data_IF_924244832855
#
_entry.id   IF_924244832855
#
_cell.length_a   1.000
_cell.length_b   1.000
_cell.length_c   1.000
_cell.angle_alpha   90.00
_cell.angle_beta   90.00
_cell.angle_gamma   90.00
#
_symmetry.space_group_name_H-M   'P 1'
#
loop_
_entity.id
_entity.type
_entity.pdbx_description
1 polymer ?
#
# COMPACT_ATOMS: atom_id res chain seq x y z
N UNK A 1 -15.62 -28.72 -1.20
CA UNK A 1 -15.80 -28.15 -2.40
C UNK A 1 -15.27 -26.75 -1.73
N UNK A 2 -14.70 -26.02 -2.06
CA UNK A 2 -14.10 -24.93 -2.10
C UNK A 2 -15.43 -23.71 -2.05
N UNK A 3 -16.52 -23.36 -1.20
CA UNK A 3 -17.16 -22.34 -1.72
C UNK A 3 -16.68 -21.28 -2.37
N UNK A 4 -17.15 -20.86 -3.77
CA UNK A 4 -16.81 -20.01 -4.37
C UNK A 4 -17.16 -18.71 -3.73
N UNK A 5 -16.36 -17.82 -2.70
CA UNK A 5 -16.03 -16.32 -2.17
C UNK A 5 -16.27 -15.20 -2.88
N UNK A 6 -16.32 -15.92 -4.86
CA UNK A 6 -16.68 -14.88 -6.09
C UNK A 6 -17.87 -14.84 -6.52
N UNK A 7 -18.86 -13.80 -5.69
CA UNK A 7 -20.20 -13.52 -6.46
C UNK A 7 -20.27 -13.37 -7.58
N UNK A 8 -21.49 -13.00 -8.49
CA UNK A 8 -22.10 -12.82 -9.81
C UNK A 8 -20.87 -11.57 -10.04
N UNK A 9 -20.69 -11.70 -11.32
CA UNK A 9 -19.67 -10.48 -11.75
C UNK A 9 -20.94 -10.01 -13.27
N UNK A 10 -21.25 -8.76 -13.27
CA UNK A 10 -21.85 -8.02 -14.26
C UNK A 10 -20.88 -7.71 -15.75
N UNK A 11 -21.39 -8.25 -16.47
CA UNK A 11 -20.72 -7.33 -17.86
C UNK A 11 -21.56 -6.60 -18.08
N UNK A 12 -21.24 -4.83 -18.35
CA UNK A 12 -22.15 -4.14 -18.93
C UNK A 12 -21.70 -3.75 -21.15
N UNK A 13 -22.22 -4.59 -21.84
CA UNK A 13 -21.81 -4.03 -22.89
C UNK A 13 -23.21 -4.22 -23.70
N UNK A 14 -23.10 -4.06 -25.20
CA UNK A 14 -24.10 -4.23 -26.26
C UNK A 14 -24.14 -5.74 -26.71
N UNK A 15 -22.61 -5.63 -27.14
CA UNK A 15 -22.80 -7.35 -27.42
C UNK A 15 -21.54 -7.83 -26.25
N UNK A 16 -21.74 -9.22 -26.34
CA UNK A 16 -20.98 -9.90 -24.92
C UNK A 16 -20.21 -10.88 -25.56
N UNK A 17 -18.52 -10.57 -25.50
CA UNK A 17 -17.61 -11.26 -26.69
C UNK A 17 -18.39 -13.22 -25.31
N UNK A 18 -18.29 -14.06 -26.30
CA UNK A 18 -18.34 -15.18 -25.12
C UNK A 18 -17.46 -15.84 -24.94
N UNK A 19 -16.03 -15.76 -25.46
CA UNK A 19 -15.06 -16.15 -24.94
C UNK A 19 -14.59 -15.46 -23.82
N UNK A 20 -14.69 -13.98 -23.34
CA UNK A 20 -14.62 -13.27 -22.14
C UNK A 20 -15.32 -13.89 -21.24
N UNK A 21 -16.91 -14.17 -21.29
CA UNK A 21 -17.57 -15.11 -20.46
C UNK A 21 -17.16 -16.21 -20.05
N UNK A 22 -16.32 -17.60 -20.55
CA UNK A 22 -15.77 -17.99 -21.13
C UNK A 22 -14.79 -17.89 -19.74
N UNK A 23 -13.79 -17.03 -20.15
CA UNK A 23 -12.45 -16.93 -19.36
C UNK A 23 -13.00 -16.22 -17.95
N UNK A 24 -13.79 -15.22 -17.84
CA UNK A 24 -14.42 -15.44 -16.40
C UNK A 24 -15.30 -16.24 -15.71
N UNK A 25 -15.62 -17.29 -16.16
CA UNK A 25 -16.11 -18.72 -15.41
C UNK A 25 -15.10 -19.30 -15.42
N UNK A 26 -13.92 -19.33 -16.09
CA UNK A 26 -12.90 -20.13 -15.50
C UNK A 26 -11.75 -20.06 -14.34
N UNK A 27 -11.74 -18.75 -14.32
CA UNK A 27 -11.52 -17.91 -12.48
C UNK A 27 -12.74 -17.95 -11.31
N UNK A 28 -13.98 -18.51 -11.67
CA UNK A 28 -14.40 -19.18 -10.57
C UNK A 28 -15.64 -17.90 -10.48
N UNK A 29 -15.96 -16.94 -11.38
CA UNK A 29 -16.76 -15.68 -11.41
C UNK A 29 -17.67 -16.30 -12.34
N UNK A 30 -18.98 -16.77 -10.75
CA UNK A 30 -20.46 -17.26 -11.13
C UNK A 30 -21.19 -16.93 -10.89
N UNK A 31 -22.51 -16.63 -10.67
CA UNK A 31 -22.43 -16.27 -12.26
C UNK A 31 -22.20 -14.87 -13.19
N UNK A 32 -22.04 -15.56 -14.45
CA UNK A 32 -21.75 -14.10 -15.13
C UNK A 32 -23.09 -13.76 -15.65
N UNK A 33 -22.95 -12.39 -15.58
CA UNK A 33 -24.33 -11.31 -15.31
C UNK A 33 -24.12 -10.64 -16.79
N UNK A 34 -25.07 -10.34 -18.18
CA UNK A 34 -25.19 -9.56 -18.71
C UNK A 34 -25.79 -8.41 -18.78
N UNK A 35 -25.54 -7.29 -19.30
CA UNK A 35 -26.52 -6.57 -18.98
C UNK A 35 -25.98 -5.23 -19.87
N UNK A 36 -26.87 -4.41 -20.54
CA UNK A 36 -26.49 -2.93 -21.00
C UNK A 36 -26.95 -1.54 -19.99
N UNK A 37 -26.16 -0.50 -20.39
CA UNK A 37 -25.95 0.57 -19.59
C UNK A 37 -27.05 0.64 -19.32
N UNK A 38 -28.19 1.18 -20.19
CA UNK A 38 -30.02 1.25 -19.66
C UNK A 38 -30.40 0.65 -18.30
N UNK A 39 -29.80 -0.89 -17.81
CA UNK A 39 -30.15 -1.41 -16.78
C UNK A 39 -28.88 -1.66 -15.93
N UNK A 40 -28.33 -1.01 -16.22
CA UNK A 40 -27.05 -1.64 -15.98
C UNK A 40 -26.86 -1.11 -13.62
N UNK A 41 -27.31 -0.14 -13.63
CA UNK A 41 -27.61 0.11 -12.30
C UNK A 41 -28.47 -0.44 -11.90
N UNK A 42 -29.71 -0.91 -11.98
CA UNK A 42 -30.70 -1.98 -11.34
C UNK A 42 -30.41 -3.03 -11.39
N UNK A 43 -30.07 -3.40 -12.51
CA UNK A 43 -29.22 -4.92 -12.49
C UNK A 43 -27.78 -5.05 -11.31
N UNK A 44 -27.05 -4.02 -11.26
CA UNK A 44 -25.90 -3.94 -10.05
C UNK A 44 -26.43 -3.99 -9.14
N UNK A 45 -27.60 -3.25 -8.69
CA UNK A 45 -28.20 -3.16 -7.27
C UNK A 45 -28.71 -4.55 -6.82
N UNK A 46 -29.36 -4.75 -7.96
CA UNK A 46 -30.32 -6.56 -7.65
C UNK A 46 -28.99 -7.71 -6.81
N UNK A 47 -27.89 -7.32 -8.13
CA UNK A 47 -27.03 -8.54 -7.96
C UNK A 47 -26.07 -8.20 -6.48
N UNK A 48 -25.48 -7.26 -6.21
CA UNK A 48 -24.58 -6.77 -5.46
C UNK A 48 -23.30 -7.60 -5.88
N UNK A 49 -22.68 -7.32 -7.42
CA UNK A 49 -21.26 -7.99 -8.08
C UNK A 49 -20.39 -8.47 -7.29
N UNK A 50 -19.67 -8.96 -7.41
CA UNK A 50 -18.43 -9.36 -7.03
C UNK A 50 -17.44 -8.84 -7.85
N UNK A 51 -17.88 -7.81 -9.05
CA UNK A 51 -17.19 -7.11 -9.93
C UNK A 51 -17.75 -6.69 -10.78
N UNK A 52 -17.53 -5.94 -11.53
CA UNK A 52 -17.89 -5.59 -13.11
C UNK A 52 -17.22 -5.08 -14.22
N UNK A 53 -17.39 -5.57 -14.91
CA UNK A 53 -16.52 -5.40 -16.34
C UNK A 53 -17.29 -4.20 -17.86
N UNK A 54 -16.32 -3.87 -17.90
CA UNK A 54 -17.02 -2.76 -18.94
C UNK A 54 -15.60 -3.00 -20.18
N UNK A 55 -16.18 -4.33 -21.10
CA UNK A 55 -14.82 -4.39 -21.93
C UNK A 55 -14.61 -3.40 -23.35
N UNK A 56 -15.57 -2.83 -23.51
CA UNK A 56 -15.89 -2.09 -24.77
C UNK A 56 -15.93 -0.29 -24.35
N UNK A 57 -15.18 0.52 -25.05
CA UNK A 57 -15.54 1.97 -24.51
C UNK A 57 -16.74 1.81 -25.03
N UNK A 58 -17.76 2.41 -24.00
CA UNK A 58 -19.13 3.37 -24.36
C UNK A 58 -19.10 3.91 -25.59
N UNK A 59 -19.65 3.92 -26.50
CA UNK A 59 -19.83 4.68 -27.67
C UNK A 59 -20.74 5.56 -27.38
N UNK A 60 -21.09 6.51 -26.71
CA UNK A 60 -22.27 7.44 -26.07
C UNK A 60 -23.29 6.59 -25.47
N UNK A 61 -22.60 6.70 -23.68
CA UNK A 61 -23.64 6.44 -22.68
C UNK A 61 -23.59 7.12 -22.54
N UNK A 62 -25.42 8.34 -21.64
CA UNK A 62 -25.90 9.14 -20.96
C UNK A 62 -24.76 9.37 -20.02
N UNK A 63 -24.01 10.41 -19.57
CA UNK A 63 -23.86 10.81 -18.41
C UNK A 63 -24.44 10.08 -17.15
N UNK A 64 -25.74 10.42 -17.03
CA UNK A 64 -26.77 9.66 -16.43
C UNK A 64 -27.00 8.44 -16.30
N UNK A 65 -26.45 7.88 -16.80
CA UNK A 65 -26.55 5.82 -16.46
C UNK A 65 -25.38 5.96 -15.83
N UNK A 66 -23.64 6.98 -16.04
CA UNK A 66 -22.63 6.60 -15.25
C UNK A 66 -23.41 6.93 -13.65
N UNK A 67 -23.61 7.83 -13.80
CA UNK A 67 -24.02 8.87 -12.65
C UNK A 67 -24.92 7.78 -11.59
N UNK A 68 -25.87 7.38 -12.30
CA UNK A 68 -26.36 6.18 -11.65
C UNK A 68 -25.90 4.70 -10.89
N UNK A 69 -24.95 4.49 -12.16
CA UNK A 69 -24.19 3.13 -11.17
C UNK A 69 -23.46 3.81 -10.23
N UNK A 70 -22.77 4.58 -10.39
CA UNK A 70 -21.54 5.44 -9.35
C UNK A 70 -22.65 5.87 -8.17
N UNK A 71 -23.50 5.90 -7.83
CA UNK A 71 -24.60 6.43 -7.08
C UNK A 71 -25.16 4.32 -5.79
N UNK A 72 -25.39 3.76 -6.85
CA UNK A 72 -25.13 2.58 -6.39
C UNK A 72 -24.33 1.80 -5.74
N UNK A 73 -23.16 1.68 -6.48
CA UNK A 73 -21.98 1.46 -6.05
C UNK A 73 -21.53 2.42 -4.93
N UNK A 74 -22.18 3.39 -4.58
CA UNK A 74 -21.59 4.14 -3.35
C UNK A 74 -22.42 3.46 -2.67
N UNK A 75 -23.49 3.25 -1.97
CA UNK A 75 -24.09 2.52 -1.55
C UNK A 75 -23.57 0.96 -1.28
N UNK A 76 -22.54 0.47 -1.40
CA UNK A 76 -22.83 -0.78 -1.25
C UNK A 76 -21.18 -0.76 0.16
N UNK A 77 -21.01 -1.52 0.94
CA UNK A 77 -20.77 -1.30 2.26
C UNK A 77 -18.92 -2.29 1.70
N UNK A 78 -19.28 -3.03 1.20
CA UNK A 78 -17.90 -3.60 0.31
C UNK A 78 -17.55 -3.22 -0.73
N UNK A 79 -16.14 -2.37 -1.48
CA UNK A 79 -15.76 -2.50 -2.36
C UNK A 79 -16.03 -3.51 -3.55
N UNK A 80 -16.55 -3.08 -4.77
CA UNK A 80 -16.80 -3.59 -5.46
C UNK A 80 -15.89 -3.04 -6.93
N UNK A 81 -15.00 -3.68 -7.30
CA UNK A 81 -14.26 -3.21 -8.62
C UNK A 81 -15.13 -3.15 -9.99
N UNK A 82 -14.50 -2.02 -10.43
CA UNK A 82 -15.19 -2.16 -11.89
C UNK A 82 -13.89 -1.64 -12.83
N UNK A 83 -13.64 -2.41 -13.50
CA UNK A 83 -13.28 -2.39 -14.72
C UNK A 83 -13.71 -1.77 -16.10
N UNK A 84 -12.75 -1.11 -16.43
CA UNK A 84 -13.75 -0.15 -17.69
C UNK A 84 -12.44 -0.22 -19.08
N UNK A 85 -12.34 -0.31 -19.90
CA UNK A 85 -11.91 0.66 -21.08
C UNK A 85 -12.62 2.29 -21.30
N UNK A 86 -11.07 3.32 -20.49
CA UNK A 86 -11.12 4.43 -20.37
C UNK A 86 -12.19 5.16 -21.59
N UNK A 87 -13.00 6.40 -20.97
CA UNK A 87 -14.09 6.82 -21.58
C UNK A 87 -13.78 8.47 -20.43
N UNK A 88 -13.70 9.72 -21.56
CA UNK A 88 -13.44 10.42 -20.20
C UNK A 88 -14.51 10.95 -19.72
N UNK A 89 -16.01 10.79 -20.20
CA UNK A 89 -17.05 10.57 -19.20
C UNK A 89 -16.75 9.52 -17.85
N UNK A 90 -16.75 8.62 -18.06
CA UNK A 90 -16.30 7.53 -17.07
C UNK A 90 -15.22 7.95 -16.19
N UNK A 91 -14.17 8.40 -16.73
CA UNK A 91 -13.40 9.01 -16.21
C UNK A 91 -13.48 9.86 -15.16
N UNK A 92 -14.29 10.31 -15.65
CA UNK A 92 -14.80 12.36 -14.55
C UNK A 92 -15.48 11.60 -13.75
N UNK A 93 -16.42 10.78 -14.17
CA UNK A 93 -17.78 10.56 -13.10
C UNK A 93 -17.12 9.06 -11.79
N UNK A 94 -16.36 8.31 -12.53
CA UNK A 94 -15.65 7.44 -11.89
C UNK A 94 -14.13 6.80 -11.54
N UNK A 95 -13.80 7.77 -11.07
CA UNK A 95 -11.93 8.40 -11.19
C UNK A 95 -11.32 6.88 -10.38
N UNK A 96 -11.50 5.77 -9.94
CA UNK A 96 -11.01 4.96 -9.40
C UNK A 96 -11.46 3.26 -10.07
N UNK A 97 -12.65 3.86 -11.77
CA UNK A 97 -12.70 2.12 -12.11
C UNK A 97 -11.08 1.95 -12.83
N UNK A 98 -11.21 0.81 -12.80
CA UNK A 98 -9.55 0.04 -12.96
C UNK A 98 -9.33 0.03 -14.97
N UNK A 99 -8.33 0.74 -15.33
CA UNK A 99 -8.10 0.89 -16.57
C UNK A 99 -7.98 -0.86 -17.37
N UNK A 100 -8.99 -1.39 -18.48
CA UNK A 100 -8.44 -2.08 -19.32
C UNK A 100 -8.19 -1.77 -20.60
N UNK A 101 -7.44 -2.14 -21.20
CA UNK A 101 -6.73 -1.67 -22.62
C UNK A 101 -7.88 -1.86 -23.26
N UNK A 102 -7.57 -1.45 -24.71
CA UNK A 102 -8.56 -1.40 -25.32
C UNK A 102 -8.36 -2.83 -26.38
N UNK A 103 -7.30 -3.45 -26.76
CA UNK A 103 -6.45 -4.80 -26.77
C UNK A 103 -6.65 -5.35 -26.33
N UNK A 104 -7.00 -5.66 -24.37
CA UNK A 104 -6.68 -6.86 -23.75
C UNK A 104 -7.14 -7.92 -23.99
N UNK A 105 -6.49 -9.04 -23.59
CA UNK A 105 -7.00 -10.05 -24.04
C UNK A 105 -8.53 -10.24 -23.10
N UNK A 106 -8.60 -11.55 -23.33
CA UNK A 106 -9.86 -11.77 -22.29
C UNK A 106 -9.57 -12.44 -21.02
N UNK A 107 -8.29 -13.70 -20.99
CA UNK A 107 -7.58 -13.73 -20.11
C UNK A 107 -6.68 -12.68 -19.37
N UNK A 108 -6.27 -11.74 -19.59
CA UNK A 108 -5.75 -10.48 -19.34
C UNK A 108 -7.32 -10.01 -18.23
N UNK A 109 -7.88 -9.81 -19.05
CA UNK A 109 -9.53 -9.19 -18.33
C UNK A 109 -10.03 -10.07 -16.67
N UNK A 110 -9.58 -11.22 -17.30
CA UNK A 110 -10.25 -12.42 -16.06
C UNK A 110 -9.18 -12.12 -15.05
N UNK A 111 -7.64 -12.12 -15.49
CA UNK A 111 -6.31 -11.61 -14.53
C UNK A 111 -6.34 -10.66 -13.25
N UNK A 112 -6.99 -9.97 -14.59
CA UNK A 112 -7.16 -8.58 -13.71
C UNK A 112 -8.37 -8.40 -12.82
N UNK A 113 -9.10 -8.78 -12.60
CA UNK A 113 -10.61 -9.22 -12.30
C UNK A 113 -10.56 -9.93 -11.42
N UNK A 114 -9.62 -10.89 -10.96
CA UNK A 114 -9.63 -12.08 -10.21
C UNK A 114 -8.61 -11.44 -8.94
N UNK A 115 -7.66 -10.35 -9.45
CA UNK A 115 -6.71 -9.37 -8.83
C UNK A 115 -7.52 -8.42 -8.11
N UNK A 116 -8.26 -8.11 -8.59
CA UNK A 116 -9.26 -6.91 -7.74
C UNK A 116 -10.27 -7.30 -6.99
N UNK A 117 -10.96 -8.88 -6.90
CA UNK A 117 -11.84 -9.26 -6.53
C UNK A 117 -10.71 -9.81 -5.07
N UNK A 118 -9.84 -9.97 -5.25
CA UNK A 118 -8.88 -10.61 -4.24
C UNK A 118 -9.48 -9.28 -2.75
N UNK A 119 -8.77 -8.03 -3.34
CA UNK A 119 -9.12 -6.83 -2.99
C UNK A 119 -10.06 -6.52 -1.96
N UNK A 120 -11.27 -7.12 -2.50
CA UNK A 120 -12.50 -7.27 -2.42
C UNK A 120 -13.09 -7.69 -1.26
N UNK A 121 -12.34 -9.49 -1.03
CA UNK A 121 -12.31 -10.30 -0.57
C UNK A 121 -11.53 -9.87 0.82
N UNK A 122 -10.72 -8.91 1.10
CA UNK A 122 -9.97 -8.58 1.97
C UNK A 122 -10.59 -7.55 2.33
N UNK A 123 -11.29 -6.86 1.87
CA UNK A 123 -12.26 -5.23 2.16
C UNK A 123 -13.39 -6.27 3.29
N UNK A 124 -14.28 -7.10 2.68
CA UNK A 124 -15.00 -7.95 3.83
C UNK A 124 -15.17 -8.82 4.66
N UNK A 125 -14.10 -9.00 4.77
CA UNK A 125 -12.88 -9.70 5.96
C UNK A 125 -12.73 -8.85 6.86
N UNK A 126 -11.87 -7.69 6.53
CA UNK A 126 -11.90 -6.59 7.59
C UNK A 126 -13.14 -6.16 8.16
N UNK A 127 -14.42 -5.91 7.19
CA UNK A 127 -15.60 -4.69 7.79
C UNK A 127 -16.31 -6.01 8.54
N UNK A 128 -15.88 -7.34 8.19
CA UNK A 128 -16.57 -8.55 9.24
C UNK A 128 -16.10 -8.41 10.45
N UNK A 129 -14.90 -8.43 10.44
CA UNK A 129 -14.10 -8.59 11.30
C UNK A 129 -14.55 -7.60 12.38
N UNK A 130 -14.62 -6.08 12.18
CA UNK A 130 -14.23 -5.30 12.82
C UNK A 130 -16.38 -5.23 13.28
N UNK A 131 -17.06 -5.31 12.35
CA UNK A 131 -18.44 -5.71 12.93
C UNK A 131 -18.46 -6.34 14.55
N UNK A 132 -17.50 -7.58 14.58
CA UNK A 132 -17.37 -8.90 15.44
C UNK A 132 -17.18 -7.89 17.02
N UNK A 133 -15.84 -7.05 16.49
CA UNK A 133 -15.49 -6.12 17.96
C UNK A 133 -16.18 -5.35 18.04
N UNK A 134 -16.89 -4.45 17.59
CA UNK A 134 -18.16 -3.80 17.66
C UNK A 134 -19.35 -4.61 18.43
N UNK A 135 -19.83 -5.75 18.22
CA UNK A 135 -20.70 -6.22 18.95
C UNK A 135 -20.28 -6.80 20.22
N UNK A 136 -18.63 -7.03 20.60
CA UNK A 136 -17.93 -7.13 21.94
C UNK A 136 -17.81 -5.59 22.98
N UNK A 137 -17.93 -4.64 22.36
CA UNK A 137 -17.83 -3.05 23.14
C UNK A 137 -16.17 -3.51 22.96
N UNK A 138 -15.31 -3.85 22.07
CA UNK A 138 -13.91 -3.42 21.75
C UNK A 138 -14.29 -2.04 20.53
N UNK A 139 -13.26 -1.27 20.93
CA UNK A 139 -13.55 -0.31 19.15
C UNK A 139 -12.80 -0.60 18.77
N UNK A 140 -13.07 -1.07 17.36
CA UNK A 140 -12.28 -1.23 16.13
C UNK A 140 -11.11 -0.18 15.73
N UNK A 141 -10.10 -0.31 15.58
CA UNK A 141 -9.32 1.16 15.26
C UNK A 141 -9.86 1.66 14.00
N UNK A 142 -10.39 2.87 14.45
CA UNK A 142 -11.01 4.09 13.50
C UNK A 142 -10.65 3.91 11.91
N UNK A 143 -11.69 3.64 10.81
CA UNK A 143 -10.70 3.58 9.87
C UNK A 143 -10.58 4.79 9.03
N UNK A 144 -9.21 4.49 8.29
CA UNK A 144 -8.95 5.88 7.61
C UNK A 144 -10.00 6.13 6.82
N UNK A 145 -10.09 7.78 7.27
CA UNK A 145 -11.24 8.27 5.99
C UNK A 145 -10.60 9.24 5.07
N UNK A 146 -9.48 9.29 4.93
CA UNK A 146 -8.17 10.10 3.65
C UNK A 146 -8.46 9.20 2.90
N UNK A 147 -8.17 9.65 1.31
CA UNK A 147 -7.92 9.15 -0.01
C UNK A 147 -6.95 8.18 0.42
N UNK A 148 -6.97 6.81 -0.21
CA UNK A 148 -5.75 5.80 -0.07
C UNK A 148 -4.38 6.43 -0.93
N UNK A 149 -4.69 7.21 -1.62
CA UNK A 149 -3.53 7.98 -2.78
C UNK A 149 -2.66 8.49 -1.82
N UNK A 150 -2.86 9.17 -0.78
CA UNK A 150 -2.47 10.15 0.34
C UNK A 150 -1.19 9.69 1.12
N UNK A 151 -1.31 8.49 1.00
CA UNK A 151 -0.18 7.15 2.09
C UNK A 151 0.76 6.48 0.74
N UNK A 152 -0.12 6.51 -0.87
CA UNK A 152 0.31 5.87 -1.80
C UNK A 152 1.96 6.54 -1.93
N UNK A 153 2.72 5.06 -2.34
CA UNK A 153 4.18 5.56 -2.63
C UNK A 153 4.52 4.80 -4.29
N UNK A 154 4.94 5.48 -4.93
CA UNK A 154 5.76 4.95 -6.96
C UNK A 154 6.86 4.93 -6.53
N UNK A 155 7.39 3.82 -7.37
CA UNK A 155 8.51 3.59 -7.53
C UNK A 155 8.97 4.25 -9.24
N UNK A 156 9.82 5.25 -9.54
CA UNK A 156 10.42 5.76 -11.28
C UNK A 156 11.03 4.63 -11.00
N UNK A 157 11.55 3.93 -11.72
CA UNK A 157 12.63 3.28 -12.58
C UNK A 157 13.06 3.49 -13.73
N UNK A 158 14.16 4.15 -14.12
CA UNK A 158 14.95 4.64 -15.39
C UNK A 158 16.04 5.54 -15.38
N UNK A 159 16.94 5.17 -16.57
CA UNK A 159 17.93 6.25 -16.70
C UNK A 159 18.09 7.31 -17.96
N UNK A 160 16.87 7.36 -18.73
CA UNK A 160 16.92 7.48 -19.78
C UNK A 160 16.30 9.31 -19.92
N UNK A 161 16.23 9.65 -20.62
CA UNK A 161 15.76 11.02 -21.02
C UNK A 161 13.69 11.55 -19.98
N UNK A 162 13.28 10.30 -20.61
CA UNK A 162 11.71 10.47 -19.92
C UNK A 162 12.14 10.57 -18.08
N UNK A 163 13.01 10.24 -17.44
CA UNK A 163 13.57 9.49 -16.31
C UNK A 163 13.10 10.62 -14.83
N UNK A 164 13.45 12.13 -15.28
CA UNK A 164 13.36 13.24 -14.75
C UNK A 164 11.77 13.79 -15.32
N UNK A 165 11.14 13.69 -16.30
CA UNK A 165 10.12 14.06 -16.17
C UNK A 165 8.67 12.92 -15.59
N UNK A 166 9.03 11.73 -16.07
CA UNK A 166 8.39 10.99 -14.61
C UNK A 166 8.45 11.35 -13.37
N UNK A 167 9.75 11.28 -12.56
CA UNK A 167 9.52 11.71 -11.49
C UNK A 167 8.45 12.88 -10.89
N UNK A 168 9.03 14.06 -11.35
CA UNK A 168 8.75 15.05 -11.35
C UNK A 168 6.52 14.96 -11.58
N UNK A 169 6.22 14.33 -12.88
CA UNK A 169 4.85 13.85 -12.79
C UNK A 169 4.31 12.93 -11.27
N UNK A 170 5.28 11.92 -10.99
CA UNK A 170 4.78 11.39 -10.03
C UNK A 170 4.85 12.41 -8.42
N UNK A 171 6.29 12.75 -8.13
CA UNK A 171 6.17 13.42 -7.13
C UNK A 171 4.69 14.59 -6.86
N UNK A 172 4.06 15.30 -7.81
CA UNK A 172 3.12 15.81 -7.94
C UNK A 172 1.83 15.88 -7.43
N UNK A 173 2.00 14.33 -7.29
CA UNK A 173 0.46 13.23 -6.81
C UNK A 173 0.56 12.39 -5.49
N UNK A 174 1.71 11.98 -5.59
CA UNK A 174 1.85 10.78 -4.92
C UNK A 174 3.86 10.76 -4.37
N UNK A 175 3.85 9.91 -3.25
CA UNK A 175 5.57 9.41 -3.15
C UNK A 175 6.62 9.26 -4.12
N UNK A 176 7.58 9.35 -3.88
CA UNK A 176 7.99 9.49 -5.31
C UNK A 176 9.48 8.45 -4.42
N UNK A 177 9.57 7.34 -4.99
CA UNK A 177 11.18 6.93 -4.75
C UNK A 177 11.67 6.49 -6.69
N UNK A 178 13.34 7.48 -6.06
CA UNK A 178 13.75 7.19 -7.80
C UNK A 178 14.65 5.97 -7.71
N UNK A 179 14.86 5.56 -8.85
CA UNK A 179 15.62 4.54 -9.12
C UNK A 179 16.44 4.22 -10.50
N UNK A 180 17.92 4.51 -10.46
CA UNK A 180 18.55 4.27 -12.05
C UNK A 180 18.36 3.26 -12.39
N UNK A 181 18.67 2.17 -11.72
CA UNK A 181 18.78 0.78 -11.96
C UNK A 181 18.40 -0.26 -11.46
N UNK A 182 17.58 -1.43 -12.07
CA UNK A 182 16.77 -2.63 -11.60
C UNK A 182 17.47 -3.18 -10.27
N UNK A 183 18.79 -3.33 -9.60
CA UNK A 183 19.45 -3.57 -9.01
C UNK A 183 18.53 -2.73 -7.76
N UNK A 184 18.98 -1.45 -7.72
CA UNK A 184 18.04 -0.42 -6.98
C UNK A 184 17.23 -1.14 -6.67
N UNK A 185 15.97 -0.53 -7.93
CA UNK A 185 14.73 -0.94 -7.38
C UNK A 185 14.27 -2.02 -6.83
N UNK A 186 15.18 -3.12 -7.74
CA UNK A 186 14.87 -4.55 -6.36
C UNK A 186 15.31 -4.15 -4.64
N UNK A 187 16.20 -3.38 -4.49
CA UNK A 187 16.79 -3.11 -3.24
C UNK A 187 15.43 -2.16 -2.26
N UNK A 188 15.06 -1.30 -3.19
CA UNK A 188 13.97 -0.57 -2.57
C UNK A 188 12.81 -1.17 -2.49
N UNK A 189 11.77 -1.95 -3.24
CA UNK A 189 11.09 -2.93 -3.33
C UNK A 189 11.33 -3.78 -2.46
N UNK A 190 12.28 -4.59 -1.89
CA UNK A 190 12.53 -5.67 -0.39
C UNK A 190 12.64 -4.03 0.70
N UNK A 191 12.86 -3.13 0.70
CA UNK A 191 13.16 -1.87 1.95
C UNK A 191 12.03 -1.50 2.34
N UNK A 192 11.11 -1.28 1.62
CA UNK A 192 9.94 -0.09 1.38
C UNK A 192 8.59 -0.93 0.54
N UNK A 193 7.40 -0.34 0.96
CA UNK A 193 6.51 -0.67 0.92
C UNK A 193 6.36 0.68 -0.18
N UNK A 194 5.93 -0.53 -1.69
CA UNK A 194 5.84 0.85 -3.03
C UNK A 194 4.45 -0.20 -3.74
N UNK A 195 3.78 1.10 -4.31
CA UNK A 195 2.23 0.97 -4.11
C UNK A 195 1.73 1.20 -5.85
N UNK A 196 3.53 1.49 -6.66
CA UNK A 196 3.40 1.02 -8.03
C UNK A 196 4.83 1.21 -8.67
N UNK A 197 5.43 1.03 -9.50
CA UNK A 197 5.93 1.04 -10.66
C UNK A 197 5.91 1.69 -11.76
N UNK A 198 6.33 3.03 -12.58
CA UNK A 198 7.01 3.61 -13.20
C UNK A 198 8.02 3.11 -13.85
N UNK A 199 8.27 2.25 -14.91
CA UNK A 199 9.44 2.13 -15.85
C UNK A 199 9.22 2.74 -17.23
N UNK A 200 10.71 3.66 -16.85
CA UNK A 200 10.76 4.75 -17.90
C UNK A 200 11.85 3.64 -18.75
N UNK A 201 12.68 5.19 -19.68
CA UNK A 201 13.72 4.35 -20.75
C UNK A 201 15.00 4.16 -20.07
N UNK A 202 15.68 3.40 -20.91
CA UNK A 202 17.31 3.46 -20.61
C UNK A 202 17.88 1.98 -20.24
N UNK A 203 16.79 1.09 -20.53
CA UNK A 203 17.05 -0.50 -20.69
C UNK A 203 17.00 -1.26 -21.68
N UNK A 204 17.97 -1.82 -21.93
CA UNK A 204 17.46 -3.12 -23.09
C UNK A 204 16.55 -4.13 -22.88
N UNK A 205 15.94 -4.74 -24.04
CA UNK A 205 14.65 -5.69 -23.80
C UNK A 205 14.67 -6.73 -22.41
N UNK A 206 16.03 -7.33 -22.58
CA UNK A 206 16.41 -8.78 -21.71
C UNK A 206 16.38 -8.28 -20.57
N UNK A 207 17.20 -7.19 -20.26
CA UNK A 207 17.27 -6.93 -18.86
C UNK A 207 15.52 -5.82 -17.80
N UNK A 208 14.98 -5.89 -19.59
CA UNK A 208 13.50 -5.35 -18.63
C UNK A 208 12.73 -6.28 -18.75
N UNK A 209 12.47 -7.53 -19.30
CA UNK A 209 12.17 -8.97 -19.24
C UNK A 209 12.54 -9.58 -18.06
N UNK A 210 13.88 -9.46 -18.15
CA UNK A 210 14.07 -9.98 -16.35
C UNK A 210 13.60 -9.46 -15.28
N UNK A 211 13.55 -8.20 -15.51
CA UNK A 211 12.54 -7.50 -14.27
C UNK A 211 11.44 -7.64 -14.32
N UNK A 212 10.55 -7.54 -15.27
CA UNK A 212 9.05 -8.31 -15.20
C UNK A 212 9.01 -9.70 -15.12
N UNK A 213 9.47 -10.44 -15.24
CA UNK A 213 9.89 -12.05 -14.58
C UNK A 213 10.02 -12.06 -13.28
N UNK A 214 11.09 -11.22 -12.64
CA UNK A 214 11.19 -11.26 -11.44
C UNK A 214 10.03 -10.79 -10.42
N UNK A 215 9.27 -9.59 -11.15
CA UNK A 215 8.12 -9.06 -10.49
C UNK A 215 6.94 -10.30 -10.59
N UNK A 216 6.71 -10.83 -11.63
CA UNK A 216 5.82 -11.62 -11.61
C UNK A 216 5.80 -13.37 -10.56
N UNK A 217 7.28 -13.68 -10.45
CA UNK A 217 7.06 -14.82 -10.29
C UNK A 217 7.08 -15.02 -8.34
N UNK A 218 7.46 -13.30 -7.99
CA UNK A 218 7.66 -12.90 -6.42
C UNK A 218 5.87 -12.69 -5.85
N UNK A 219 5.12 -13.69 -5.05
CA UNK A 219 3.89 -13.41 -5.04
C UNK A 219 3.60 -11.96 -4.29
N UNK A 220 4.40 -11.36 -3.80
CA UNK A 220 4.31 -9.97 -3.06
C UNK A 220 4.39 -8.66 -4.17
N UNK A 221 4.50 -9.00 -5.38
CA UNK A 221 5.02 -8.14 -6.26
C UNK A 221 3.70 -8.51 -7.49
N UNK A 222 3.47 -9.66 -8.02
CA UNK A 222 2.76 -9.82 -9.04
C UNK A 222 1.82 -9.59 -9.15
N UNK A 223 0.49 -8.69 -8.33
CA UNK A 223 -0.43 -7.93 -8.46
C UNK A 223 -0.04 -6.24 -7.95
N UNK A 224 1.47 -5.95 -8.13
CA UNK A 224 1.77 -4.57 -8.02
C UNK A 224 1.38 -3.90 -9.08
N UNK A 225 1.12 -2.67 -9.35
CA UNK A 225 0.56 -2.01 -10.19
C UNK A 225 1.84 -1.51 -11.23
N UNK A 226 2.28 -1.68 -12.44
CA UNK A 226 3.24 -1.18 -13.31
C UNK A 226 2.90 -0.51 -14.44
N UNK A 227 3.40 0.60 -14.92
CA UNK A 227 3.12 1.85 -16.22
C UNK A 227 4.95 1.41 -16.79
N UNK A 228 4.78 0.90 -17.92
CA UNK A 228 5.79 0.34 -19.16
C UNK A 228 5.41 1.52 -19.66
N UNK A 229 6.47 2.53 -19.77
CA UNK A 229 7.10 3.65 -21.31
C UNK A 229 7.33 2.83 -22.16
N UNK A 230 8.31 2.16 -21.91
CA UNK A 230 9.47 1.45 -23.20
C UNK A 230 8.13 0.61 -24.01
N UNK A 231 8.41 -0.05 -25.10
CA UNK A 231 7.74 -1.39 -25.83
C UNK A 231 7.90 -2.25 -24.51
N UNK A 232 7.14 -3.40 -24.71
CA UNK A 232 7.20 -4.73 -23.64
C UNK A 232 7.57 -5.65 -24.98
N UNK A 233 8.19 -5.99 -23.92
CA UNK A 233 9.50 -7.39 -24.37
C UNK A 233 8.21 -8.39 -25.29
N UNK A 234 8.60 -8.58 -26.64
CA UNK A 234 7.72 -9.52 -27.34
C UNK A 234 7.44 -11.03 -26.49
N UNK A 235 8.46 -11.26 -25.92
CA UNK A 235 8.77 -12.63 -25.12
C UNK A 235 7.99 -12.66 -24.05
N UNK A 236 7.77 -11.79 -23.34
CA UNK A 236 7.19 -11.56 -22.28
C UNK A 236 5.12 -11.67 -22.11
N UNK A 237 4.57 -12.48 -21.14
CA UNK A 237 3.15 -12.46 -21.31
C UNK A 237 2.69 -11.59 -20.39
N UNK A 238 1.87 -10.38 -20.25
CA UNK A 238 1.65 -9.11 -20.19
C UNK A 238 0.09 -9.77 -18.97
N UNK A 239 -0.36 -11.19 -19.22
CA UNK A 239 -1.48 -12.00 -18.46
C UNK A 239 -0.75 -12.25 -17.07
N UNK A 240 0.72 -12.54 -16.93
CA UNK A 240 1.19 -12.66 -15.82
C UNK A 240 2.08 -11.59 -14.39
N UNK A 241 1.35 -10.05 -15.14
CA UNK A 241 1.20 -8.90 -14.56
C UNK A 241 -0.11 -8.45 -14.57
N UNK A 242 -1.12 -8.88 -13.84
CA UNK A 242 -2.28 -8.46 -14.07
C UNK A 242 -2.51 -7.26 -14.13
N UNK A 243 -2.01 -6.21 -13.39
CA UNK A 243 -2.00 -4.77 -12.99
C UNK A 243 -0.25 -3.82 -14.04
N UNK A 244 -0.17 -4.75 -15.06
CA UNK A 244 0.67 -3.99 -16.16
C UNK A 244 -0.01 -3.18 -17.17
N UNK A 245 0.42 -1.79 -17.10
CA UNK A 245 -0.17 -1.03 -18.29
C UNK A 245 1.01 -0.42 -19.26
N UNK A 246 1.25 -0.63 -20.35
CA UNK A 246 1.78 0.01 -21.34
C UNK A 246 1.12 1.05 -22.04
N UNK A 247 2.06 2.11 -21.83
CA UNK A 247 1.75 3.44 -21.79
C UNK A 247 2.55 3.98 -21.87
N UNK A 248 2.71 4.00 -23.77
CA UNK A 248 3.52 5.15 -24.37
C UNK A 248 2.98 6.53 -24.24
N UNK A 249 3.58 8.33 -23.77
CA UNK A 249 3.09 8.83 -23.85
C UNK A 249 3.77 10.30 -23.08
N UNK A 250 2.90 10.93 -23.30
CA UNK A 250 3.50 12.51 -21.76
C UNK A 250 3.48 11.73 -20.58
N UNK A 251 4.50 12.19 -19.60
CA UNK A 251 4.69 11.85 -18.12
C UNK A 251 3.30 11.87 -17.19
N UNK A 252 2.54 13.19 -17.62
CA UNK A 252 1.86 13.20 -16.69
C UNK A 252 0.45 12.10 -17.10
N UNK A 253 0.67 11.94 -18.48
CA UNK A 253 -0.79 10.91 -18.75
C UNK A 253 -0.85 9.62 -18.34
N UNK A 254 0.72 9.56 -18.36
CA UNK A 254 1.14 7.64 -17.58
C UNK A 254 0.70 7.76 -16.44
N UNK A 255 1.48 8.62 -15.53
CA UNK A 255 1.12 8.84 -14.09
C UNK A 255 -0.61 9.03 -13.83
N UNK A 256 -1.43 10.24 -14.64
CA UNK A 256 -2.58 9.74 -14.77
C UNK A 256 -3.73 8.26 -14.92
N UNK A 257 -3.03 7.83 -16.18
CA UNK A 257 -4.03 6.33 -16.07
C UNK A 257 -3.18 5.27 -15.27
N UNK A 258 -2.26 5.57 -14.34
CA UNK A 258 -2.13 4.24 -13.69
C UNK A 258 -2.83 4.33 -12.53
N UNK A 259 -3.09 5.87 -11.68
CA UNK A 259 -3.30 6.19 -10.31
C UNK A 259 -4.87 5.45 -9.96
N UNK A 260 -5.58 5.04 -10.60
CA UNK A 260 -6.59 4.11 -10.38
C UNK A 260 -5.98 3.01 -9.53
N UNK A 261 -4.81 2.17 -10.60
CA UNK A 261 -4.29 0.90 -9.98
C UNK A 261 -3.49 1.24 -8.58
N UNK A 262 -3.35 2.36 -8.63
CA UNK A 262 -1.84 2.83 -7.65
C UNK A 262 -3.03 2.63 -5.94
N UNK A 263 -4.07 3.61 -6.06
CA UNK A 263 -5.33 3.79 -5.18
C UNK A 263 -5.56 2.00 -4.97
N UNK A 264 -5.90 1.46 -5.80
CA UNK A 264 -6.60 0.20 -5.12
C UNK A 264 -5.36 -0.43 -4.29
N UNK A 265 -4.16 -0.74 -4.85
CA UNK A 265 -2.90 -1.58 -4.31
C UNK A 265 -3.02 -0.90 -2.83
N UNK A 266 -2.89 0.81 -2.55
CA UNK A 266 -2.59 1.39 -1.71
C UNK A 266 -3.90 1.16 -0.95
N UNK A 267 -5.04 1.07 -1.08
CA UNK A 267 -6.12 0.86 -0.11
C UNK A 267 -6.09 -0.96 0.24
N UNK A 268 -5.36 -2.00 -0.67
CA UNK A 268 -5.02 -3.28 0.04
C UNK A 268 -4.33 -3.19 0.84
N UNK A 269 -3.39 -2.49 0.72
CA UNK A 269 -2.13 -2.58 1.71
C UNK A 269 -2.74 -1.90 3.00
N UNK A 270 -3.91 -0.94 3.05
CA UNK A 270 -4.24 -0.07 4.28
C UNK A 270 -5.02 -1.50 5.00
N UNK A 271 -6.15 -1.90 3.93
CA UNK A 271 -6.90 -3.00 4.59
C UNK A 271 -5.88 -4.16 4.99
N UNK A 272 -4.70 -4.56 4.56
CA UNK A 272 -3.77 -5.68 5.50
C UNK A 272 -3.42 -5.21 6.98
N UNK A 273 -2.97 -3.84 6.45
CA UNK A 273 -2.68 -3.48 8.05
C UNK A 273 -3.95 -3.27 8.90
N UNK A 274 -4.76 -2.84 8.44
CA UNK A 274 -6.18 -2.84 9.27
C UNK A 274 -6.57 -4.34 10.22
N UNK A 275 -6.70 -5.44 9.21
CA UNK A 275 -6.71 -6.46 9.55
C UNK A 275 -5.90 -6.96 10.53
N UNK A 276 -4.42 -6.30 10.27
CA UNK A 276 -3.21 -6.80 11.20
C UNK A 276 -3.86 -6.28 12.59
N UNK A 277 -4.17 -5.15 12.51
CA UNK A 277 -4.84 -4.15 13.57
C UNK A 277 -5.82 -4.60 14.49
N UNK A 278 -6.55 -5.34 13.60
CA UNK A 278 -8.04 -5.80 14.64
C UNK A 278 -7.27 -7.40 15.23
N UNK A 279 -6.82 -8.33 14.70
CA UNK A 279 -6.34 -9.70 14.82
C UNK A 279 -5.12 -9.61 15.93
N UNK A 280 -4.41 -8.47 16.29
CA UNK A 280 -3.79 -8.14 17.26
C UNK A 280 -4.86 -7.09 18.52
N UNK A 281 -6.30 -7.41 18.39
CA UNK A 281 -7.28 -7.01 19.41
C UNK A 281 -6.45 -5.01 19.70
N UNK A 282 -6.27 -4.37 18.61
CA UNK A 282 -5.89 -3.13 19.25
C UNK A 282 -4.44 -2.73 19.72
N UNK A 283 -3.62 -3.80 19.95
CA UNK A 283 -2.43 -3.51 20.03
C UNK A 283 -1.47 -3.05 19.05
N UNK A 284 -2.00 -3.12 17.71
CA UNK A 284 -0.90 -2.71 16.80
C UNK A 284 -2.18 -1.48 15.90
N UNK A 285 -0.64 -0.25 15.46
CA UNK A 285 -1.30 0.66 15.10
C UNK A 285 -1.73 0.27 13.80
N UNK A 286 -2.96 0.11 13.19
CA UNK A 286 -3.26 -0.14 11.68
C UNK A 286 -2.42 0.82 10.50
N UNK A 287 -2.24 2.31 10.42
CA UNK A 287 -1.35 3.20 10.19
C UNK A 287 0.36 2.89 10.12
N UNK A 288 0.75 2.10 10.75
CA UNK A 288 2.01 2.05 10.88
C UNK A 288 2.44 0.84 11.02
N UNK A 289 1.38 -0.04 11.56
CA UNK A 289 2.16 -1.53 11.75
C UNK A 289 3.14 -1.90 13.21
N UNK A 290 2.91 -0.88 13.75
CA UNK A 290 3.92 -0.53 15.10
C UNK A 290 3.01 -0.94 16.03
N UNK A 291 3.29 -1.28 17.68
CA UNK A 291 2.12 -1.16 18.86
C UNK A 291 1.86 -0.25 19.00
N UNK A 292 0.45 0.41 19.12
CA UNK A 292 0.33 1.41 19.44
C UNK A 292 0.35 1.96 21.38
N UNK A 293 0.25 2.89 21.39
CA UNK A 293 0.82 3.49 22.43
C UNK A 293 0.65 2.50 24.01
N UNK A 294 -0.26 2.13 23.96
CA UNK A 294 -1.20 1.61 25.14
C UNK A 294 -0.62 -0.01 24.92
N UNK A 295 -0.37 -0.39 23.99
CA UNK A 295 0.19 -1.75 23.69
C UNK A 295 1.84 -1.62 23.96
N UNK A 296 2.40 -0.72 23.86
CA UNK A 296 3.53 -0.27 23.74
C UNK A 296 4.13 0.00 25.23
N UNK A 297 3.31 0.36 26.10
CA UNK A 297 3.46 0.50 27.59
C UNK A 297 3.21 -0.59 28.08
N UNK A 298 2.36 -1.53 27.66
CA UNK A 298 1.89 -2.58 28.42
C UNK A 298 2.96 -3.81 28.25
N UNK A 299 3.57 -3.79 26.82
CA UNK A 299 4.69 -4.75 27.13
C UNK A 299 5.92 -4.26 27.38
N UNK A 300 6.24 -2.96 27.77
CA UNK A 300 7.53 -2.47 28.12
C UNK A 300 7.02 -2.84 29.76
N UNK A 301 6.20 -2.61 30.57
CA UNK A 301 5.86 -2.95 31.98
C UNK A 301 6.67 -4.33 31.84
N UNK A 302 5.80 -5.20 31.41
CA UNK A 302 6.55 -6.57 31.53
C UNK A 302 7.87 -7.15 31.20
N UNK A 303 8.30 -6.30 30.36
CA UNK A 303 9.73 -6.44 29.80
C UNK A 303 10.55 -5.68 30.70
N UNK A 304 9.99 -4.72 31.53
CA UNK A 304 10.94 -4.25 32.99
C UNK A 304 10.70 -5.39 33.95
N UNK A 305 9.40 -5.91 34.36
CA UNK A 305 9.25 -6.30 35.53
C UNK A 305 10.09 -7.82 34.73
N UNK A 306 10.49 -8.73 33.87
CA UNK A 306 11.44 -9.66 33.37
C UNK A 306 12.46 -9.45 33.69
N UNK A 307 12.84 -7.94 33.05
CA UNK A 307 14.49 -7.51 33.25
C UNK A 307 14.96 -7.46 34.54
N UNK A 308 14.06 -6.91 35.11
CA UNK A 308 14.61 -6.87 37.07
C UNK A 308 14.49 -8.49 37.37
N UNK A 309 14.05 -9.08 37.19
CA UNK A 309 12.97 -10.61 37.99
C UNK A 309 14.01 -11.45 36.81
N UNK A 310 14.99 -11.44 36.47
CA UNK A 310 16.34 -11.82 35.71
C UNK A 310 17.57 -11.42 35.37
N UNK A 311 17.73 -10.24 36.28
CA UNK A 311 19.05 -9.74 36.10
C UNK A 311 19.10 -9.03 34.43
N UNK A 312 18.17 -9.50 33.45
CA UNK A 312 18.69 -8.76 31.96
C UNK A 312 18.62 -7.29 31.74
N UNK A 313 19.27 -7.05 30.69
CA UNK A 313 19.81 -5.86 30.18
C UNK A 313 18.15 -5.37 29.17
N UNK A 314 17.68 -4.34 29.41
CA UNK A 314 16.60 -3.98 28.53
C UNK A 314 16.93 -2.47 28.26
N UNK A 315 16.80 -1.61 26.98
CA UNK A 315 17.49 -0.45 26.69
C UNK A 315 16.10 -0.05 25.95
N UNK A 316 15.95 1.65 26.15
CA UNK A 316 14.76 2.20 25.31
C UNK A 316 15.41 3.56 24.84
N UNK A 317 15.45 3.78 23.53
CA UNK A 317 14.95 4.32 22.69
C UNK A 317 14.25 5.72 22.00
N UNK A 318 14.36 6.69 21.60
CA UNK A 318 13.64 7.47 21.38
C UNK A 318 14.13 8.07 20.08
N UNK A 319 13.50 8.20 18.73
CA UNK A 319 13.84 8.95 17.96
C UNK A 319 12.86 10.10 17.71
N UNK A 320 13.50 11.29 17.56
CA UNK A 320 13.31 12.45 17.44
C UNK A 320 13.04 12.80 16.14
N UNK A 321 11.93 13.43 15.50
CA UNK A 321 12.08 13.95 14.22
C UNK A 321 12.26 15.53 14.18
N UNK A 322 12.90 16.21 13.49
CA UNK A 322 12.43 17.48 13.01
C UNK A 322 11.24 18.73 13.15
N UNK A 323 10.74 19.42 13.75
CA UNK A 323 9.40 20.12 14.09
C UNK A 323 9.17 19.89 12.19
N UNK A 324 7.84 20.22 11.61
CA UNK A 324 8.14 20.37 10.60
C UNK A 324 7.72 18.74 9.50
N UNK A 325 7.99 17.99 10.10
CA UNK A 325 8.50 16.64 9.08
C UNK A 325 6.57 16.62 8.69
N UNK A 326 6.57 16.18 6.93
CA UNK A 326 5.09 15.79 6.85
C UNK A 326 4.47 14.58 7.22
N UNK A 327 3.13 14.83 7.51
CA UNK A 327 2.62 13.39 7.64
C UNK A 327 2.92 12.06 7.77
N UNK A 328 2.70 12.39 5.97
CA UNK A 328 3.54 10.87 5.35
C UNK A 328 4.95 10.49 5.51
N UNK A 329 6.05 11.14 5.43
CA UNK A 329 7.24 11.16 6.04
C UNK A 329 7.54 10.61 7.18
N UNK A 330 6.61 10.83 8.13
CA UNK A 330 6.29 10.43 9.26
C UNK A 330 5.63 8.95 9.39
N UNK A 331 4.94 8.74 8.92
CA UNK A 331 4.04 7.36 8.71
C UNK A 331 5.38 6.54 8.27
N UNK A 332 5.81 7.20 7.05
CA UNK A 332 6.75 6.19 5.82
C UNK A 332 8.35 5.79 7.26
N UNK A 333 8.58 6.49 7.69
CA UNK A 333 9.70 6.71 8.84
C UNK A 333 9.66 5.61 9.92
N UNK A 334 7.96 5.15 10.53
CA UNK A 334 7.71 4.69 11.27
C UNK A 334 7.45 3.10 10.62
N UNK A 335 6.87 3.16 9.68
CA UNK A 335 6.75 1.69 8.80
C UNK A 335 8.72 1.53 8.15
N UNK A 336 9.19 2.05 8.28
CA UNK A 336 10.76 1.82 7.89
C UNK A 336 11.73 1.14 9.09
N UNK A 337 11.16 2.02 10.20
CA UNK A 337 11.90 1.54 11.46
C UNK A 337 11.34 0.18 12.13
N UNK A 338 9.71 -0.39 11.97
CA UNK A 338 9.27 -1.19 12.16
C UNK A 338 10.01 -2.56 11.54
N UNK A 339 11.04 -2.47 10.29
CA UNK A 339 11.06 -3.34 9.57
C UNK A 339 12.45 -3.22 10.15
N UNK A 340 13.55 -2.66 10.50
CA UNK A 340 14.37 -2.71 10.99
C UNK A 340 14.83 -3.14 12.50
N UNK A 341 13.61 -3.50 13.13
CA UNK A 341 13.61 -3.77 14.90
C UNK A 341 13.43 -5.34 13.98
N UNK A 342 14.12 -5.73 15.68
CA UNK A 342 13.93 -7.40 15.68
C UNK A 342 12.76 -7.77 15.91
N UNK A 343 12.22 -8.78 16.21
CA UNK A 343 10.79 -9.82 16.52
C UNK A 343 10.74 -9.75 18.20
N UNK A 344 11.82 -9.65 18.55
CA UNK A 344 12.23 -9.53 19.86
C UNK A 344 12.14 -8.24 20.84
N UNK A 345 12.30 -7.35 20.18
CA UNK A 345 12.07 -5.84 20.11
C UNK A 345 10.95 -5.25 19.65
N UNK A 346 10.44 -4.27 20.74
CA UNK A 346 8.97 -3.66 19.98
C UNK A 346 9.21 -2.30 19.85
N UNK A 347 8.28 -1.59 18.98
CA UNK A 347 8.41 -0.26 19.18
C UNK A 347 6.81 0.61 18.58
N UNK A 348 6.72 1.56 19.16
CA UNK A 348 5.47 2.57 18.44
C UNK A 348 6.20 4.03 18.22
N UNK A 349 5.12 4.64 17.60
CA UNK A 349 4.71 5.85 17.67
C UNK A 349 4.22 6.63 18.15
N UNK A 350 4.45 7.63 19.03
CA UNK A 350 4.45 8.78 19.81
C UNK A 350 3.15 9.37 19.58
N UNK A 351 2.65 10.21 20.44
CA UNK A 351 1.83 11.15 19.91
C UNK A 351 2.20 12.46 19.51
N UNK A 352 3.66 12.74 19.43
CA UNK A 352 4.67 13.67 19.44
C UNK A 352 5.15 13.77 17.68
N UNK A 353 4.44 12.61 17.43
CA UNK A 353 5.16 11.72 16.27
C UNK A 353 6.67 10.89 16.33
N UNK A 354 7.46 11.46 17.30
CA UNK A 354 8.24 10.45 17.76
C UNK A 354 8.48 8.80 17.62
N UNK A 355 9.44 7.97 17.49
CA UNK A 355 9.34 6.47 17.54
C UNK A 355 10.09 6.32 18.91
N UNK A 356 9.24 5.39 19.52
CA UNK A 356 9.97 4.75 20.82
C UNK A 356 10.31 3.23 20.43
N UNK A 357 11.43 3.05 20.99
CA UNK A 357 12.00 1.38 20.44
C UNK A 357 12.60 0.77 21.80
N UNK A 358 11.93 -0.41 22.42
CA UNK A 358 12.21 -1.16 23.02
C UNK A 358 13.28 -2.45 22.88
N UNK A 359 14.53 -2.40 23.42
CA UNK A 359 15.23 -3.46 22.85
C UNK A 359 15.58 -4.28 23.77
N UNK A 360 14.78 -5.65 23.74
CA UNK A 360 15.02 -6.81 24.62
C UNK A 360 16.38 -7.40 25.01
N UNK A 361 16.67 -7.94 26.18
CA UNK A 361 18.28 -8.44 26.37
C UNK A 361 19.20 -7.58 25.79
N UNK A 362 18.82 -6.32 25.74
CA UNK A 362 20.22 -5.19 24.76
C UNK A 362 20.91 -4.65 25.50
N UNK A 363 21.79 -4.59 26.23
CA UNK A 363 22.56 -3.78 26.98
C UNK A 363 22.67 -2.55 25.84
N UNK A 364 23.35 -1.27 26.98
CA UNK A 364 23.73 0.60 26.09
C UNK A 364 24.45 -0.13 24.55
N UNK A 365 25.58 -0.23 25.12
CA UNK A 365 26.37 -0.43 23.64
C UNK A 365 26.02 -1.19 22.49
N UNK A 366 25.26 -2.07 22.47
CA UNK A 366 24.30 -2.62 21.61
C UNK A 366 23.24 -2.15 21.39
N UNK A 367 22.56 -1.39 22.14
CA UNK A 367 21.34 -0.55 21.47
C UNK A 367 21.94 0.72 20.98
N UNK A 368 22.90 1.27 21.16
CA UNK A 368 23.58 2.07 20.66
C UNK A 368 23.94 2.54 19.23
N UNK A 369 24.53 0.83 19.00
CA UNK A 369 24.58 0.45 17.58
C UNK A 369 23.85 -0.05 16.60
N UNK A 370 22.60 -0.21 17.64
CA UNK A 370 21.12 -0.64 16.94
C UNK A 370 20.71 0.48 16.37
N UNK A 371 20.45 1.77 17.12
CA UNK A 371 19.98 2.59 17.23
C UNK A 371 19.93 3.98 16.03
N UNK A 372 21.70 3.53 15.93
CA UNK A 372 22.57 4.43 14.99
C UNK A 372 22.52 3.92 13.55
N UNK A 373 22.30 2.48 13.94
CA UNK A 373 21.96 1.84 12.03
C UNK A 373 20.67 2.27 11.92
N UNK A 374 19.81 2.47 12.49
CA UNK A 374 18.31 2.61 11.99
C UNK A 374 17.89 4.57 12.25
N UNK A 375 19.08 5.10 12.53
CA UNK A 375 18.69 6.30 12.17
C UNK A 375 19.33 6.66 10.66
N UNK A 376 20.94 6.00 10.76
CA UNK A 376 21.31 6.07 9.44
C UNK A 376 20.61 5.47 8.38
N UNK A 377 19.88 4.49 8.42
CA UNK A 377 19.11 4.31 7.27
C UNK A 377 18.00 5.45 7.02
N UNK A 378 17.09 5.73 8.40
CA UNK A 378 16.00 6.85 7.97
C UNK A 378 16.72 8.26 7.46
N UNK A 379 18.00 8.02 7.67
CA UNK A 379 18.96 9.73 7.01
C UNK A 379 18.70 9.38 5.02
N UNK A 380 19.37 8.44 5.17
CA UNK A 380 19.78 7.99 3.73
C UNK A 380 18.52 7.57 2.84
N UNK A 381 17.43 7.24 3.74
CA UNK A 381 16.05 7.11 3.00
C UNK A 381 15.39 8.26 2.72
N UNK A 382 14.95 9.00 1.13
CA UNK A 382 14.32 9.68 1.18
C UNK A 382 12.63 9.42 1.23
N UNK A 383 12.50 10.18 2.68
CA UNK A 383 11.09 10.18 2.84
C UNK A 383 10.08 11.36 2.59
N UNK A 384 11.20 12.51 2.04
CA UNK A 384 10.28 13.51 1.93
C UNK A 384 10.24 14.25 0.44
N UNK A 385 9.12 15.02 -0.07
CA UNK A 385 9.87 15.56 -1.83
C UNK A 385 10.94 15.88 -1.71
N UNK A 386 11.79 16.45 -2.89
CA UNK A 386 13.04 16.62 -2.94
C UNK A 386 13.10 17.86 -3.26
N UNK A 387 12.23 19.26 -3.34
CA UNK A 387 12.18 20.71 -2.74
C UNK A 387 13.09 21.34 -1.90
N UNK A 388 13.05 21.01 -0.93
CA UNK A 388 13.54 21.11 0.33
C UNK A 388 15.19 20.44 0.68
N UNK A 389 16.21 20.81 1.23
CA UNK A 389 17.52 20.24 1.02
C UNK A 389 17.03 19.62 2.40
N UNK A 390 15.84 19.87 3.01
CA UNK A 390 15.31 18.59 4.27
C UNK A 390 14.82 17.30 3.81
N UNK A 391 14.87 16.38 2.74
CA UNK A 391 14.61 15.31 2.07
C UNK A 391 14.95 14.19 2.91
N UNK A 392 16.05 14.97 3.84
CA UNK A 392 16.65 13.82 4.66
C UNK A 392 15.95 13.69 6.00
N UNK A 393 15.70 13.05 6.81
CA UNK A 393 15.25 12.48 8.12
C UNK A 393 16.32 12.48 8.84
N UNK A 394 17.07 13.33 9.90
CA UNK A 394 18.17 13.57 10.44
C UNK A 394 17.37 13.12 12.04
N UNK A 395 16.83 11.80 12.20
CA UNK A 395 16.50 11.67 13.60
C UNK A 395 17.13 11.87 14.83
N UNK A 396 17.04 12.86 15.78
CA UNK A 396 17.81 12.70 17.07
C UNK A 396 17.40 11.42 17.86
N UNK A 397 18.69 10.77 18.22
CA UNK A 397 18.25 9.53 19.33
C UNK A 397 18.69 9.68 20.56
N UNK A 398 17.80 9.75 21.86
CA UNK A 398 17.91 9.42 23.02
C UNK A 398 18.36 7.83 23.38
N UNK A 399 19.06 7.57 24.38
CA UNK A 399 18.62 6.31 24.71
C UNK A 399 18.94 6.37 26.10
N UNK A 400 18.28 5.24 26.95
CA UNK A 400 18.49 5.24 28.02
C UNK A 400 17.92 3.45 28.54
N UNK A 401 19.07 2.99 29.19
CA UNK A 401 19.03 1.75 30.19
C UNK A 401 18.59 1.02 31.32
N UNK A 402 17.61 0.25 31.28
CA UNK A 402 16.85 -0.14 32.61
C UNK A 402 17.87 -0.18 33.62
N UNK A 403 17.84 0.63 34.80
CA UNK A 403 18.49 0.57 36.24
C UNK A 403 17.87 -0.35 36.93
N UNK A 404 18.26 -0.92 37.97
CA UNK A 404 17.88 -1.91 39.24
C UNK A 404 16.16 -1.02 39.72
N UNK A 405 16.49 -0.21 39.92
CA UNK A 405 15.64 0.74 40.63
C UNK A 405 14.33 1.91 39.71
N UNK A 406 14.42 1.53 38.66
CA UNK A 406 13.88 2.23 37.73
C UNK A 406 12.23 1.15 37.48
N UNK A 407 11.52 2.26 37.47
CA UNK A 407 9.98 2.00 36.62
C UNK A 407 10.14 2.60 35.58
N UNK A 408 8.88 2.08 35.03
CA UNK A 408 8.01 2.17 33.12
C UNK A 408 8.70 4.11 33.05
N UNK A 409 7.76 4.56 33.91
CA UNK A 409 7.51 6.26 33.75
C UNK A 409 9.23 7.06 34.22
N UNK A 410 9.63 6.17 34.33
CA UNK A 410 11.73 6.59 35.00
C UNK A 410 12.43 6.36 33.71
N UNK A 411 12.21 5.53 33.34
CA UNK A 411 12.51 5.12 32.00
C UNK A 411 12.34 5.80 30.81
N UNK A 412 10.80 6.12 30.56
CA UNK A 412 10.55 7.10 29.86
C UNK A 412 10.69 8.05 29.77
N UNK A 413 11.11 8.50 30.81
CA UNK A 413 11.01 10.40 31.45
C UNK A 413 12.94 10.60 30.77
N UNK A 414 13.62 9.19 31.32
CA UNK A 414 15.05 9.50 30.61
C UNK A 414 15.20 9.69 29.31
N UNK A 415 14.32 9.27 28.67
CA UNK A 415 14.08 9.18 27.22
C UNK A 415 13.73 10.34 26.33
N UNK A 416 12.64 11.34 26.91
CA UNK A 416 11.87 12.22 27.00
C UNK A 416 12.72 13.65 27.41
N UNK A 417 13.38 13.89 28.04
CA UNK A 417 14.11 14.68 28.54
C UNK A 417 15.69 14.78 27.55
N UNK A 418 16.15 16.13 26.82
CA UNK A 418 16.69 15.97 26.30
C UNK A 418 18.20 16.03 27.18
N UNK A 419 18.97 15.12 27.54
CA UNK A 419 19.95 15.20 28.07
C UNK A 419 20.55 16.06 27.69
N UNK A 420 21.51 17.14 27.45
CA UNK A 420 22.31 17.87 26.41
C UNK A 420 23.26 16.66 25.18
N UNK A 421 23.37 16.92 24.29
CA UNK A 421 24.07 16.10 23.41
C UNK A 421 25.77 16.36 23.82
N UNK A 422 26.34 15.93 24.00
CA UNK A 422 27.86 15.95 24.18
C UNK A 422 28.61 15.24 22.82
N UNK A 423 28.32 16.65 21.62
CA UNK A 423 28.56 15.99 20.60
C UNK A 423 30.52 15.82 20.74
N UNK A 424 30.80 14.05 20.29
CA UNK A 424 31.81 13.66 20.40
C UNK A 424 32.07 13.42 18.83
#
# INVERSE_FOLDING_TARGET
MPMSLQGPVVIIAEDVDPILVQALESTGAAPVVETRWADAADVVAATEPAGIVVPQAPAAVPPAAIDRLADVLAEFQVYTPLLAVPADDLADIMPEALPLSADASCDGIAARLAAAQRVRTLHATVARRAALLTEHDIDPASWPTHDPLDDATVMVVGRGRSYPALGTAVGERLGLIGALGIETAARHLNARDVDGIVIGDGFGPRTLEAFLTALSEDPRFRDLPVALVPELPATFDQARLPNLECLPGAPAAVVAAILPLVRQHAFEARLRRQLAALDAQGLVDAHTGLFTIAGFLRDLARAVEDAQARGLALSLARFSFPSGLDQRASLDAARLAGRLVRNVDFACRASDGSLLVAFSATPLDKAHAVARRIASVLRHTMLAPADDQAGRIDAAVTLATLKSTDTVESLLARVSDPAPVVAA
#
